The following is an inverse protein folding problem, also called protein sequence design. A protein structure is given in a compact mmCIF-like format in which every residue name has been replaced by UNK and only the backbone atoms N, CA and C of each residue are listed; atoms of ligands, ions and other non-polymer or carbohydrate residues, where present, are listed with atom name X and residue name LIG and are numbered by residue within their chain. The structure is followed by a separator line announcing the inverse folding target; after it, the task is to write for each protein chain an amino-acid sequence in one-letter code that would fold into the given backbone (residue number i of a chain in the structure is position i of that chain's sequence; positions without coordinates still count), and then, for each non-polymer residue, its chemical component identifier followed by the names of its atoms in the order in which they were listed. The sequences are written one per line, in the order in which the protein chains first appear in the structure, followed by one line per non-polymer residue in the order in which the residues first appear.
data_IF_343301584702
#
_entry.id   IF_343301584702
#
_cell.length_a   1.000
_cell.length_b   1.000
_cell.length_c   1.000
_cell.angle_alpha   90.00
_cell.angle_beta   90.00
_cell.angle_gamma   90.00
#
_symmetry.space_group_name_H-M   'P 1'
#
loop_
_entity.id
_entity.type
_entity.pdbx_description
1 polymer ?
#
# COMPACT_ATOMS: atom_id res chain seq x y z
N UNK A 1 -6.18 -19.48 -3.38
CA UNK A 1 -6.05 -18.73 -1.91
C UNK A 1 -4.20 -18.82 -1.57
N UNK A 2 -4.04 -17.78 -1.73
CA UNK A 2 -2.43 -17.41 -1.08
C UNK A 2 -1.98 -17.20 0.05
N UNK A 3 -1.17 -17.61 0.52
CA UNK A 3 -0.77 -17.50 2.20
C UNK A 3 0.07 -16.89 2.83
N UNK A 4 1.17 -16.82 1.62
CA UNK A 4 2.58 -15.86 1.72
C UNK A 4 2.77 -15.24 1.37
N UNK A 5 3.57 -14.11 2.07
CA UNK A 5 4.26 -12.98 1.12
C UNK A 5 5.15 -13.11 -0.36
N UNK A 6 5.43 -14.46 -0.39
CA UNK A 6 6.04 -14.60 -1.52
C UNK A 6 5.19 -15.28 -2.53
N UNK A 7 4.04 -16.06 -2.24
CA UNK A 7 3.12 -16.19 -3.14
C UNK A 7 2.47 -15.30 -3.73
N UNK A 8 2.00 -14.26 -3.00
CA UNK A 8 1.64 -13.03 -3.41
C UNK A 8 2.11 -12.15 -4.33
N UNK A 9 3.53 -11.93 -3.79
CA UNK A 9 4.36 -11.45 -4.59
C UNK A 9 4.73 -11.91 -6.27
N UNK A 10 5.03 -13.46 -6.45
CA UNK A 10 5.21 -14.11 -7.51
C UNK A 10 3.99 -13.95 -8.00
N UNK A 11 2.92 -13.70 -8.04
CA UNK A 11 1.57 -14.20 -8.93
C UNK A 11 1.46 -12.79 -9.50
N UNK A 12 1.59 -11.43 -8.87
CA UNK A 12 1.59 -10.21 -9.11
C UNK A 12 2.72 -10.10 -9.98
N UNK A 13 3.97 -10.48 -9.91
CA UNK A 13 5.40 -10.45 -10.34
C UNK A 13 5.16 -10.52 -11.82
N UNK A 14 4.11 -12.80 -11.94
CA UNK A 14 4.74 -13.29 -12.98
C UNK A 14 3.44 -12.60 -13.70
N UNK A 15 2.22 -11.88 -13.37
CA UNK A 15 0.99 -11.65 -14.42
C UNK A 15 1.53 -10.29 -15.02
N UNK A 16 2.22 -9.72 -13.82
CA UNK A 16 3.00 -8.05 -14.54
C UNK A 16 3.87 -7.78 -15.71
N UNK A 17 4.80 -9.18 -15.91
CA UNK A 17 5.97 -9.59 -16.64
C UNK A 17 5.38 -9.90 -18.42
N UNK A 18 3.81 -10.66 -17.48
CA UNK A 18 3.06 -11.29 -19.12
C UNK A 18 2.44 -10.06 -19.38
N UNK A 19 1.98 -9.08 -18.59
CA UNK A 19 0.89 -7.73 -19.08
C UNK A 19 1.96 -7.09 -19.92
N UNK A 20 0.90 -5.74 -20.80
CA UNK A 20 1.59 -4.89 -21.04
C UNK A 20 0.76 -3.36 -20.90
N UNK A 21 0.24 -3.65 -19.62
CA UNK A 21 -0.39 -2.55 -18.88
C UNK A 21 0.07 -2.20 -17.68
N UNK A 22 -0.67 -0.61 -17.18
CA UNK A 22 -0.05 -0.38 -15.58
C UNK A 22 -0.30 -1.24 -14.66
N UNK A 23 0.38 -1.53 -13.79
CA UNK A 23 -0.24 -2.11 -12.26
C UNK A 23 -1.57 -1.62 -11.95
N UNK A 24 -3.06 -2.00 -11.87
CA UNK A 24 -4.33 -1.64 -11.86
C UNK A 24 -4.28 -3.07 -10.70
N UNK A 25 -5.67 -2.61 -10.33
CA UNK A 25 -6.46 -3.57 -9.36
C UNK A 25 -6.77 -4.99 -9.97
N UNK A 26 -6.30 -5.40 -10.90
CA UNK A 26 -6.80 -6.61 -11.52
C UNK A 26 -6.05 -7.56 -11.23
N UNK A 27 -4.59 -6.92 -11.11
CA UNK A 27 -3.60 -7.78 -10.53
C UNK A 27 -3.85 -8.10 -9.18
N UNK A 28 -5.03 -7.63 -8.15
CA UNK A 28 -4.92 -8.46 -7.01
C UNK A 28 -5.95 -8.93 -6.77
N UNK A 29 -7.02 -9.21 -8.27
CA UNK A 29 -8.01 -10.31 -7.96
C UNK A 29 -8.36 -11.53 -7.48
N UNK A 30 -7.68 -11.94 -6.54
CA UNK A 30 -7.53 -13.34 -6.15
C UNK A 30 -7.75 -13.59 -4.59
N UNK A 31 -7.93 -14.40 -4.00
CA UNK A 31 -8.64 -14.66 -2.29
C UNK A 31 -7.02 -14.83 -1.92
N UNK A 32 -6.93 -14.53 -0.33
CA UNK A 32 -5.32 -14.49 -0.17
C UNK A 32 -6.12 -14.94 1.76
N UNK A 33 -5.14 -15.82 2.59
CA UNK A 33 -5.69 -16.22 3.87
C UNK A 33 -4.33 -15.47 4.57
N UNK A 34 -4.29 -14.55 5.61
CA UNK A 34 -2.93 -13.98 6.23
C UNK A 34 -3.10 -12.65 7.16
N UNK A 35 -2.36 -12.95 7.45
CA UNK A 35 -2.35 -11.70 8.97
C UNK A 35 -2.14 -10.21 8.00
N UNK A 36 -3.19 -9.33 8.50
CA UNK A 36 -3.07 -8.09 7.71
C UNK A 36 -1.94 -7.46 7.10
N UNK A 37 -1.06 -7.18 8.67
CA UNK A 37 0.29 -6.58 8.47
C UNK A 37 1.23 -7.32 7.32
N UNK A 38 0.79 -8.38 7.13
CA UNK A 38 1.67 -9.55 6.07
C UNK A 38 1.26 -9.02 4.97
N UNK A 39 -0.04 -9.17 4.90
CA UNK A 39 -0.49 -8.65 3.71
C UNK A 39 -0.05 -7.47 3.18
N UNK A 40 -0.43 -6.21 4.24
CA UNK A 40 -0.08 -5.22 3.36
C UNK A 40 1.38 -4.48 3.21
N UNK A 41 2.66 -5.39 3.37
CA UNK A 41 3.97 -5.67 3.50
C UNK A 41 3.74 -6.07 2.21
N UNK A 42 3.33 -7.10 1.69
CA UNK A 42 3.34 -7.79 0.33
C UNK A 42 3.06 -6.50 -0.56
N UNK A 43 1.94 -5.93 -0.27
CA UNK A 43 1.40 -4.78 -1.16
C UNK A 43 2.43 -3.96 -1.51
N UNK A 44 2.74 -2.84 -0.15
CA UNK A 44 3.84 -2.32 -0.32
C UNK A 44 5.38 -2.40 -0.56
N UNK A 45 6.04 -4.18 -0.65
CA UNK A 45 6.88 -4.14 -1.90
C UNK A 45 6.94 -4.46 -3.02
N UNK A 46 5.52 -4.96 -3.64
CA UNK A 46 4.81 -4.42 -4.86
C UNK A 46 5.11 -3.31 -5.39
N UNK A 47 4.14 -2.63 -5.08
CA UNK A 47 3.78 -1.07 -5.42
C UNK A 47 5.78 -0.19 -5.38
N UNK A 48 6.18 -0.32 -4.32
CA UNK A 48 7.92 0.03 -4.24
C UNK A 48 8.42 -0.32 -5.53
N UNK A 49 8.38 -2.01 -5.72
CA UNK A 49 9.15 -2.46 -6.80
C UNK A 49 8.62 -2.45 -8.09
N UNK A 50 7.44 -1.80 -8.63
CA UNK A 50 6.91 -1.84 -10.21
C UNK A 50 6.63 0.03 -9.84
N UNK A 51 6.07 0.32 -9.14
CA UNK A 51 5.62 1.57 -9.14
C UNK A 51 6.54 3.13 -8.25
N UNK A 52 7.46 2.59 -8.01
CA UNK A 52 8.34 3.35 -6.95
C UNK A 52 7.26 4.03 -5.99
N UNK A 53 6.67 3.55 -5.22
CA UNK A 53 5.80 4.20 -4.96
C UNK A 53 5.95 3.69 -3.06
N UNK A 54 5.82 4.85 -2.01
CA UNK A 54 6.09 4.17 -0.60
C UNK A 54 4.63 4.26 -0.28
N UNK A 55 4.35 2.74 0.30
CA UNK A 55 3.63 2.11 1.57
C UNK A 55 3.95 2.83 2.97
N UNK A 56 3.22 3.51 3.55
CA UNK A 56 3.63 3.79 4.87
C UNK A 56 2.80 4.50 5.87
N UNK A 57 3.04 4.05 7.22
CA UNK A 57 2.53 4.83 8.32
C UNK A 57 3.12 5.91 8.69
N UNK A 58 1.80 6.99 9.11
CA UNK A 58 2.37 8.11 9.37
C UNK A 58 1.37 9.29 10.34
N UNK A 59 2.02 9.44 10.73
CA UNK A 59 1.34 10.43 12.41
C UNK A 59 1.66 12.01 11.63
N UNK A 60 1.13 12.92 12.52
CA UNK A 60 0.94 14.22 12.71
C UNK A 60 1.01 14.61 11.09
N UNK A 61 -0.14 14.00 10.48
CA UNK A 61 -0.41 14.25 9.13
C UNK A 61 -0.55 15.63 8.39
N UNK A 62 -0.19 16.33 7.81
CA UNK A 62 -0.63 17.58 7.05
C UNK A 62 -1.25 17.54 5.60
N UNK A 63 -1.59 18.35 5.15
CA UNK A 63 -2.30 18.39 3.84
C UNK A 63 -2.15 19.44 2.11
N UNK A 64 -2.13 19.16 1.21
CA UNK A 64 -2.16 20.15 0.50
C UNK A 64 -2.62 20.04 -0.75
N UNK A 65 -3.65 20.75 -0.92
CA UNK A 65 -4.33 20.51 -2.22
C UNK A 65 -3.40 21.17 -3.18
N UNK A 66 -2.92 20.98 -3.75
CA UNK A 66 -2.53 21.01 -5.55
C UNK A 66 -2.90 20.95 -6.71
N UNK A 67 -3.66 22.08 -7.23
CA UNK A 67 -3.94 21.66 -8.78
C UNK A 67 -4.70 20.71 -9.13
N UNK A 68 -5.10 19.73 -8.70
CA UNK A 68 -5.90 18.07 -8.83
C UNK A 68 -5.23 17.05 -7.94
N UNK A 69 -3.86 17.15 -7.60
CA UNK A 69 -3.74 16.11 -6.55
C UNK A 69 -3.19 16.43 -4.84
N UNK A 70 -3.46 15.70 -4.07
CA UNK A 70 -3.03 16.05 -2.69
C UNK A 70 -1.84 15.62 -2.23
N UNK A 71 -1.41 16.66 -1.69
CA UNK A 71 0.49 16.22 -1.15
C UNK A 71 0.25 16.00 0.13
N UNK A 72 0.73 14.94 0.80
CA UNK A 72 0.83 14.40 2.16
C UNK A 72 2.21 15.05 2.75
N UNK A 73 2.38 15.44 3.70
CA UNK A 73 3.62 15.61 4.66
C UNK A 73 2.82 15.03 6.31
N UNK A 74 3.79 14.16 6.35
CA UNK A 74 3.82 13.27 7.67
C UNK A 74 5.02 12.60 8.36
N UNK A 75 5.11 12.76 10.01
CA UNK A 75 6.35 11.97 10.30
C UNK A 75 6.20 10.01 10.24
N UNK A 76 7.11 9.44 9.98
CA UNK A 76 6.97 8.22 9.57
C UNK A 76 6.87 7.49 10.62
N UNK A 77 6.19 6.35 11.01
CA UNK A 77 5.96 6.09 12.02
C UNK A 77 6.76 3.86 11.88
N UNK A 78 7.83 4.46 12.12
CA UNK A 78 8.70 2.95 12.04
C UNK A 78 8.19 1.64 12.24
N UNK A 79 6.81 1.43 13.13
CA UNK A 79 6.32 0.79 13.75
C UNK A 79 6.24 -0.84 12.35
N UNK A 80 6.47 -1.77 12.50
CA UNK A 80 6.01 -3.02 11.30
C UNK A 80 4.66 -3.46 11.39
N UNK A 81 4.05 -3.45 10.25
CA UNK A 81 2.88 -3.66 10.24
C UNK A 81 2.05 -4.91 10.63
N UNK A 82 3.14 -5.59 11.10
CA UNK A 82 2.90 -7.10 11.76
C UNK A 82 2.91 -6.77 13.24
N UNK A 83 3.16 -5.42 13.72
CA UNK A 83 2.83 -5.49 14.92
C UNK A 83 1.68 -4.49 15.74
N UNK A 84 0.97 -3.93 14.43
CA UNK A 84 -0.38 -2.92 14.47
C UNK A 84 -1.45 -4.03 13.79
N UNK A 85 -1.09 -4.43 12.58
CA UNK A 85 -2.55 -5.26 11.88
C UNK A 85 -2.05 -6.34 12.53
N UNK A 86 -2.25 -7.55 13.40
CA UNK A 86 -1.84 -8.50 13.60
C UNK A 86 -3.56 -9.76 13.60
N UNK A 87 -4.61 -9.22 13.10
CA UNK A 87 -5.86 -9.70 12.73
C UNK A 87 -5.71 -10.58 11.66
N UNK A 88 -6.07 -11.74 11.22
CA UNK A 88 -6.79 -12.36 10.12
C UNK A 88 -7.28 -12.09 9.24
N UNK A 89 -7.33 -12.13 8.17
CA UNK A 89 -7.72 -11.81 6.67
C UNK A 89 -7.86 -13.21 5.87
N UNK A 90 -9.16 -13.29 5.62
CA UNK A 90 -9.69 -14.13 4.83
C UNK A 90 -10.73 -13.95 3.67
N UNK A 91 -10.09 -13.52 2.40
CA UNK A 91 -11.16 -13.01 1.04
C UNK A 91 -10.30 -12.54 0.02
N UNK A 92 -10.64 -11.82 -0.89
CA UNK A 92 -10.22 -11.14 -1.47
C UNK A 92 -9.20 -10.07 -1.22
N UNK A 93 -8.37 -10.25 -2.23
CA UNK A 93 -6.95 -9.20 -2.09
C UNK A 93 -7.16 -7.69 -2.31
N UNK A 94 -7.89 -7.57 -3.50
CA UNK A 94 -8.74 -6.34 -3.93
C UNK A 94 -9.30 -5.62 -3.13
N UNK A 95 -10.45 -6.54 -2.99
CA UNK A 95 -11.50 -6.07 -1.66
C UNK A 95 -10.94 -6.03 -0.68
N UNK A 96 -9.68 -6.34 0.02
CA UNK A 96 -8.93 -6.13 1.25
C UNK A 96 -8.43 -4.52 1.14
N UNK A 97 -7.39 -4.37 0.02
CA UNK A 97 -6.47 -3.38 -0.15
C UNK A 97 -7.42 -2.23 -0.39
N UNK A 98 -8.82 -1.64 -1.34
CA UNK A 98 -9.71 -1.22 -1.18
C UNK A 98 -10.37 -0.62 0.05
N UNK A 99 -10.80 -1.90 0.81
CA UNK A 99 -11.10 -1.24 2.19
C UNK A 99 -10.19 -0.25 2.95
N UNK A 100 -8.74 0.08 2.34
CA UNK A 100 -8.11 1.35 2.76
C UNK A 100 -8.17 2.47 2.49
N UNK A 101 -8.75 2.41 1.08
CA UNK A 101 -8.97 4.13 0.39
C UNK A 101 -9.64 4.74 1.11
N UNK A 102 -9.81 5.68 1.02
CA UNK A 102 -9.93 7.09 2.14
C UNK A 102 -10.19 6.72 3.82
N UNK A 103 -9.33 5.86 3.94
CA UNK A 103 -9.64 5.32 5.15
C UNK A 103 -7.89 5.72 6.44
N UNK A 104 -7.19 6.86 5.81
CA UNK A 104 -5.95 7.34 6.17
C UNK A 104 -6.41 7.93 7.11
N UNK A 105 -6.93 9.05 7.69
CA UNK A 105 -6.92 9.57 9.19
C UNK A 105 -7.20 8.01 10.06
N UNK A 106 -7.62 6.94 9.70
CA UNK A 106 -8.39 5.95 10.69
C UNK A 106 -7.17 5.01 11.10
N UNK A 107 -6.28 4.81 9.84
CA UNK A 107 -5.24 3.62 9.44
C UNK A 107 -4.12 4.27 9.77
N UNK A 108 -3.72 4.99 9.78
CA UNK A 108 -2.26 5.96 9.34
C UNK A 108 -1.91 5.47 7.86
N UNK A 109 -2.52 4.49 7.10
CA UNK A 109 -2.08 4.17 6.14
C UNK A 109 -1.93 4.88 5.27
N UNK A 110 -0.84 5.23 4.28
CA UNK A 110 -0.92 6.01 2.81
C UNK A 110 0.33 5.46 2.02
N UNK A 111 -0.22 5.44 1.02
CA UNK A 111 0.29 5.00 -0.33
C UNK A 111 0.66 6.35 -1.24
N UNK A 112 1.96 6.46 -1.41
CA UNK A 112 2.55 7.66 -2.15
C UNK A 112 3.41 7.66 -2.85
N UNK A 113 3.32 8.57 -3.79
CA UNK A 113 4.28 8.56 -5.41
C UNK A 113 5.16 9.79 -4.90
N UNK A 114 6.47 9.86 -6.08
CA UNK A 114 7.24 10.89 -5.83
C UNK A 114 7.93 11.19 -4.08
N UNK A 115 7.77 10.28 -3.43
CA UNK A 115 7.78 10.14 -1.94
C UNK A 115 9.50 10.99 -1.71
N UNK A 116 9.57 12.32 -0.97
CA UNK A 116 11.27 12.50 -0.37
C UNK A 116 11.17 12.16 0.99
N UNK A 117 12.30 12.03 1.57
CA UNK A 117 12.53 12.31 3.08
C UNK A 117 13.22 12.95 3.60
N UNK A 118 12.76 13.82 4.50
CA UNK A 118 13.52 15.32 5.46
C UNK A 118 13.43 15.46 6.43
N UNK A 119 14.29 15.00 7.58
CA UNK A 119 14.51 16.04 8.56
C UNK A 119 12.73 14.54 9.59
N UNK A 120 13.03 13.14 9.02
CA UNK A 120 12.27 12.10 9.81
C UNK A 120 10.75 12.57 9.25
N UNK A 121 10.33 13.06 8.54
CA UNK A 121 9.22 13.05 7.80
C UNK A 121 9.17 12.91 6.34
N UNK A 122 8.16 12.28 5.33
CA UNK A 122 7.88 11.99 4.08
C UNK A 122 7.11 12.79 4.00
N UNK A 123 7.14 13.40 2.46
CA UNK A 123 6.36 14.15 1.61
C UNK A 123 6.13 13.91 0.45
N UNK A 124 5.55 13.26 -0.15
CA UNK A 124 4.52 12.83 -1.41
C UNK A 124 3.11 12.83 -1.80
N UNK A 125 2.72 12.24 -3.27
CA UNK A 125 1.57 12.69 -3.86
C UNK A 125 0.50 12.00 -3.03
N UNK A 126 -0.41 12.06 -2.75
CA UNK A 126 -1.16 10.34 -2.23
C UNK A 126 -1.95 10.08 -2.94
N UNK A 127 -1.86 8.70 -3.17
CA UNK A 127 -2.68 7.69 -3.82
C UNK A 127 -3.58 6.86 -3.19
N UNK A 128 -4.66 6.22 -4.00
CA UNK A 128 -5.62 5.16 -3.72
C UNK A 128 -4.03 4.14 -3.85
N UNK A 129 -4.81 2.96 -2.86
CA UNK A 129 -4.28 1.95 -2.97
C UNK A 129 -4.46 0.93 -3.87
N UNK A 130 -5.69 0.50 -4.23
CA UNK A 130 -5.81 0.58 -5.99
C UNK A 130 -7.29 1.08 -6.57
N UNK A 131 -7.25 1.06 -7.47
CA UNK A 131 -8.20 1.86 -8.32
C UNK A 131 -9.11 0.89 -9.51
#
# INVERSE_FOLDING_TARGET
MLYTKSEIKEQVYEDYIQGTLELDAYYFDFDVCGKKGMLLKAYADIQNTINSDEVVLLHNVSYKEKGGYVEVTGDVDNHDFDEIYNEMYEGNYKDFLESYNGKEKETGLYRLLDSSYKNGKITGTKLHFIL
#
